data_IF_317953654916
#
_entry.id   IF_317953654916
#
_cell.length_a   1.000
_cell.length_b   1.000
_cell.length_c   1.000
_cell.angle_alpha   90.00
_cell.angle_beta   90.00
_cell.angle_gamma   90.00
#
_symmetry.space_group_name_H-M   'P 1'
#
loop_
_entity.id
_entity.type
_entity.pdbx_description
1 polymer ?
#
# COMPACT_ATOMS: atom_id res chain seq x y z
N UNK A 1 21.90 21.37 -24.56
CA UNK A 1 21.04 20.68 -24.97
C UNK A 1 20.29 20.27 -23.58
N UNK A 2 19.37 20.73 -23.60
CA UNK A 2 18.20 20.22 -22.58
C UNK A 2 17.68 18.89 -23.31
N UNK A 3 17.78 17.24 -23.25
CA UNK A 3 16.73 16.78 -23.93
C UNK A 3 15.49 16.72 -23.17
N UNK A 4 14.58 17.54 -23.59
CA UNK A 4 13.19 17.30 -23.03
C UNK A 4 12.58 16.23 -22.90
N UNK A 5 12.83 15.05 -21.96
CA UNK A 5 11.38 13.85 -21.64
C UNK A 5 10.45 14.28 -21.63
N UNK A 6 9.79 14.36 -23.31
CA UNK A 6 8.31 13.94 -22.76
C UNK A 6 8.03 13.41 -22.21
N UNK A 7 7.17 13.96 -21.25
CA UNK A 7 6.36 13.18 -20.28
C UNK A 7 5.27 12.60 -20.91
N UNK A 8 5.19 11.35 -21.35
CA UNK A 8 4.31 10.15 -21.59
C UNK A 8 3.06 10.47 -20.78
N UNK A 9 2.28 11.12 -21.38
CA UNK A 9 1.12 11.11 -21.12
C UNK A 9 0.36 9.72 -20.22
N UNK A 10 0.41 9.33 -18.80
CA UNK A 10 -0.06 8.23 -18.77
C UNK A 10 -1.46 8.46 -18.63
N UNK A 11 -2.40 7.03 -19.21
CA UNK A 11 -3.61 7.24 -19.23
C UNK A 11 -3.80 7.06 -17.65
N UNK A 12 -4.97 7.79 -18.09
CA UNK A 12 -6.25 7.88 -16.39
C UNK A 12 -6.38 6.06 -15.99
N UNK A 13 -6.28 5.96 -14.64
CA UNK A 13 -6.78 4.80 -14.18
C UNK A 13 -8.11 3.92 -14.43
N UNK A 14 -8.09 2.92 -14.99
CA UNK A 14 -8.82 2.15 -15.17
C UNK A 14 -10.33 2.07 -14.06
N UNK A 15 -10.96 2.09 -13.96
CA UNK A 15 -12.43 1.78 -12.91
C UNK A 15 -12.88 0.91 -13.47
N UNK A 16 -12.83 -0.76 -12.41
CA UNK A 16 -13.97 -1.66 -12.42
C UNK A 16 -14.79 -1.48 -11.56
N UNK A 17 -15.74 -1.58 -11.96
CA UNK A 17 -17.31 -2.16 -10.75
C UNK A 17 -17.61 -3.14 -10.78
N UNK A 18 -17.51 -3.87 -9.88
CA UNK A 18 -17.88 -5.01 -9.57
C UNK A 18 -18.83 -5.76 -8.29
N UNK A 19 -19.85 -6.35 -9.02
CA UNK A 19 -20.88 -7.14 -8.37
C UNK A 19 -22.08 -5.95 -7.75
N UNK A 20 -22.37 -5.68 -9.20
CA UNK A 20 -23.56 -4.36 -9.18
C UNK A 20 -23.01 -3.08 -8.49
N UNK A 21 -21.98 -2.75 -8.13
CA UNK A 21 -21.90 -1.82 -7.86
C UNK A 21 -22.32 -0.29 -8.90
N UNK A 22 -22.69 0.45 -8.58
CA UNK A 22 -22.69 1.68 -9.41
C UNK A 22 -21.93 2.99 -9.22
N UNK A 23 -21.03 3.49 -9.55
CA UNK A 23 -21.15 4.66 -9.37
C UNK A 23 -20.69 5.53 -10.77
N UNK A 24 -20.69 6.70 -10.53
CA UNK A 24 -20.29 7.61 -11.55
C UNK A 24 -19.05 7.65 -12.19
N UNK A 25 -17.98 7.26 -11.45
CA UNK A 25 -16.47 6.59 -12.00
C UNK A 25 -16.52 5.86 -12.53
N UNK A 26 -16.91 4.48 -12.49
CA UNK A 26 -16.89 3.35 -13.05
C UNK A 26 -16.66 3.38 -14.57
N UNK A 27 -15.74 2.96 -15.50
CA UNK A 27 -15.01 2.75 -16.14
C UNK A 27 -15.86 1.50 -17.09
N UNK A 28 -15.25 0.04 -16.10
CA UNK A 28 -15.96 -0.76 -16.87
C UNK A 28 -17.33 -1.53 -15.18
N UNK A 29 -18.10 -1.62 -15.62
CA UNK A 29 -19.33 -2.57 -14.81
C UNK A 29 -18.98 -3.70 -14.92
N UNK A 30 -19.45 -4.80 -14.09
CA UNK A 30 -18.76 -6.47 -14.16
C UNK A 30 -20.54 -6.46 -12.81
N UNK A 31 -21.37 -6.81 -13.91
CA UNK A 31 -22.80 -7.29 -12.85
C UNK A 31 -22.96 -8.89 -12.30
N UNK A 32 -21.76 -9.38 -12.64
CA UNK A 32 -22.13 -11.03 -11.95
C UNK A 32 -22.35 -10.67 -10.51
N UNK A 33 -23.51 -11.34 -10.17
CA UNK A 33 -22.85 -11.77 -8.26
C UNK A 33 -21.76 -12.37 -7.87
N UNK A 34 -20.68 -11.24 -7.64
CA UNK A 34 -19.13 -11.80 -7.80
C UNK A 34 -18.82 -11.43 -5.78
N UNK A 35 -19.52 -12.92 -5.44
CA UNK A 35 -19.28 -13.14 -4.23
C UNK A 35 -17.27 -13.24 -3.25
N UNK A 36 -16.63 -13.09 -4.82
CA UNK A 36 -15.24 -13.36 -4.42
C UNK A 36 -14.72 -12.62 -6.17
N UNK A 37 -13.15 -11.83 -5.21
CA UNK A 37 -12.77 -11.13 -6.55
C UNK A 37 -11.93 -12.32 -7.37
N UNK A 38 -11.76 -13.37 -6.80
CA UNK A 38 -11.06 -14.48 -7.67
C UNK A 38 -11.34 -14.77 -9.03
N UNK A 39 -12.69 -14.31 -9.37
CA UNK A 39 -13.48 -14.43 -11.04
C UNK A 39 -12.84 -13.60 -11.72
N UNK A 40 -12.23 -12.06 -11.54
CA UNK A 40 -11.84 -11.77 -12.19
C UNK A 40 -9.96 -11.67 -13.38
N UNK A 41 -10.09 -12.72 -12.76
CA UNK A 41 -8.22 -12.62 -13.44
C UNK A 41 -8.33 -12.55 -15.13
N UNK A 42 -9.16 -13.17 -15.67
CA UNK A 42 -9.78 -13.15 -17.27
C UNK A 42 -9.88 -11.57 -17.32
N UNK A 43 -10.68 -11.45 -16.65
CA UNK A 43 -10.94 -9.68 -17.20
C UNK A 43 -9.66 -8.84 -17.24
N UNK A 44 -8.86 -9.31 -15.96
CA UNK A 44 -7.56 -8.10 -15.91
C UNK A 44 -6.94 -8.83 -17.11
N UNK A 45 -6.47 -10.07 -17.44
CA UNK A 45 -5.35 -10.28 -18.47
C UNK A 45 -5.85 -9.92 -19.57
N UNK A 46 -7.03 -9.63 -19.81
CA UNK A 46 -7.83 -9.49 -21.22
C UNK A 46 -7.32 -8.13 -21.62
N UNK A 47 -7.29 -6.72 -20.01
CA UNK A 47 -6.61 -5.52 -20.07
C UNK A 47 -5.32 -5.16 -20.89
N UNK A 48 -4.40 -5.69 -19.61
CA UNK A 48 -3.05 -6.05 -20.00
C UNK A 48 -2.83 -6.66 -21.01
N UNK A 49 -3.21 -7.61 -21.56
CA UNK A 49 -2.90 -8.00 -22.83
C UNK A 49 -2.85 -7.30 -23.82
N UNK A 50 -4.02 -5.52 -23.38
CA UNK A 50 -4.21 -4.96 -24.96
C UNK A 50 -2.87 -3.55 -24.17
N UNK A 51 -3.18 -3.20 -23.14
CA UNK A 51 -2.34 -2.54 -22.66
C UNK A 51 -1.53 -2.91 -21.03
N UNK A 52 -0.12 -3.26 -20.94
CA UNK A 52 0.39 -4.05 -20.18
C UNK A 52 0.57 -2.88 -19.13
N UNK A 53 0.56 -1.82 -19.35
CA UNK A 53 1.28 -0.44 -18.04
C UNK A 53 -0.47 -0.03 -17.38
N UNK A 54 -1.45 -0.66 -17.80
CA UNK A 54 -2.86 -0.15 -17.53
C UNK A 54 -3.27 0.00 -15.96
N UNK A 55 -2.84 0.72 -15.08
CA UNK A 55 -3.64 1.13 -13.74
C UNK A 55 -4.80 0.76 -13.29
N UNK A 56 -5.22 -0.30 -12.83
CA UNK A 56 -6.76 -0.74 -12.51
C UNK A 56 -7.01 -0.37 -11.31
N UNK A 57 -8.01 0.34 -11.17
CA UNK A 57 -8.99 0.07 -9.52
C UNK A 57 -9.87 -0.61 -10.11
N UNK A 58 -9.84 -1.59 -8.80
CA UNK A 58 -11.39 -2.31 -9.26
C UNK A 58 -11.99 -1.91 -7.43
N UNK A 59 -13.22 -1.52 -8.00
CA UNK A 59 -14.11 -1.17 -6.51
C UNK A 59 -15.13 -2.74 -6.37
N UNK A 60 -15.42 -2.71 -5.31
CA UNK A 60 -15.30 -4.17 -4.85
C UNK A 60 -16.49 -4.01 -3.42
N UNK A 61 -17.89 -4.99 -3.32
CA UNK A 61 -18.42 -4.97 -2.48
C UNK A 61 -17.87 -5.55 -1.48
N UNK A 62 -16.85 -6.24 -1.40
CA UNK A 62 -16.40 -7.37 -0.52
C UNK A 62 -14.61 -7.22 -1.05
N UNK A 63 -14.21 -7.67 -0.17
CA UNK A 63 -12.67 -8.20 -0.28
C UNK A 63 -11.86 -9.75 -0.29
N UNK A 64 -13.03 -10.21 -0.05
CA UNK A 64 -12.81 -11.87 -0.35
C UNK A 64 -12.64 -12.21 -1.76
N UNK A 65 -11.39 -13.38 -1.84
CA UNK A 65 -10.78 -13.89 -2.79
C UNK A 65 -9.71 -12.82 -3.46
N UNK A 66 -9.60 -11.82 -2.74
CA UNK A 66 -8.41 -10.77 -2.95
C UNK A 66 -7.01 -11.23 -3.51
N UNK A 67 -6.56 -12.11 -2.12
CA UNK A 67 -5.28 -13.04 -2.34
C UNK A 67 -4.98 -13.78 -2.94
N UNK A 68 -5.86 -14.83 -3.67
CA UNK A 68 -6.13 -16.01 -5.05
C UNK A 68 -6.17 -15.34 -5.77
N UNK A 69 -6.68 -13.74 -6.32
CA UNK A 69 -6.57 -12.94 -7.45
C UNK A 69 -5.02 -12.88 -7.66
N UNK A 70 -4.54 -12.14 -6.56
CA UNK A 70 -2.80 -11.73 -6.38
C UNK A 70 -2.18 -12.95 -6.72
N UNK A 71 -2.02 -14.36 -6.23
CA UNK A 71 -1.46 -15.10 -6.43
C UNK A 71 -2.11 -15.73 -8.28
N UNK A 72 -3.31 -15.61 -8.36
CA UNK A 72 -3.23 -15.90 -10.18
C UNK A 72 -2.45 -15.11 -10.98
N UNK A 73 -2.57 -13.39 -10.84
CA UNK A 73 -1.97 -12.50 -11.30
C UNK A 73 -0.39 -12.54 -11.61
N UNK A 74 0.19 -12.91 -10.13
CA UNK A 74 1.87 -13.31 -10.64
C UNK A 74 2.18 -14.68 -11.08
N UNK A 75 1.56 -15.66 -10.89
CA UNK A 75 2.03 -17.05 -11.63
C UNK A 75 1.49 -16.65 -13.21
N UNK A 76 0.57 -15.48 -13.51
CA UNK A 76 0.64 -15.59 -14.91
C UNK A 76 1.21 -14.52 -15.62
N UNK A 77 2.43 -13.95 -14.65
CA UNK A 77 3.37 -13.06 -14.97
C UNK A 77 3.05 -11.51 -14.84
N UNK A 78 1.61 -11.37 -14.42
CA UNK A 78 1.13 -9.85 -14.40
C UNK A 78 1.60 -8.68 -13.16
N UNK A 79 2.13 -7.66 -13.48
CA UNK A 79 2.31 -6.80 -12.67
C UNK A 79 1.54 -6.59 -11.64
N UNK A 80 1.06 -7.37 -10.08
CA UNK A 80 0.25 -7.02 -9.32
C UNK A 80 0.12 -5.82 -8.78
N UNK A 81 1.17 -4.57 -9.30
CA UNK A 81 1.08 -3.13 -8.37
C UNK A 81 0.49 -2.30 -9.19
N UNK A 82 0.07 -2.59 -10.51
CA UNK A 82 -0.76 -1.90 -11.32
C UNK A 82 -2.38 -1.93 -10.85
N UNK A 83 -2.78 -3.46 -10.11
CA UNK A 83 -3.76 -3.07 -9.48
C UNK A 83 -3.80 -2.39 -8.08
N UNK A 84 -5.88 -1.48 -7.73
CA UNK A 84 -5.29 -1.26 -6.70
C UNK A 84 -6.95 -2.00 -5.90
N UNK A 85 -7.38 -2.25 -5.17
CA UNK A 85 -8.38 -2.51 -4.84
C UNK A 85 -9.27 -1.48 -3.51
N UNK A 86 -10.60 -1.64 -3.47
CA UNK A 86 -10.79 -0.21 -2.57
C UNK A 86 -13.03 -0.90 -2.90
N UNK A 87 -13.14 -0.16 -1.72
CA UNK A 87 -14.92 -0.44 -1.87
C UNK A 87 -15.66 -0.12 -0.36
N UNK A 88 -16.99 -1.07 -0.37
CA UNK A 88 -17.70 -0.68 0.24
C UNK A 88 -17.14 -1.02 2.01
N UNK A 89 -15.98 -2.01 2.33
CA UNK A 89 -15.65 -1.89 3.46
C UNK A 89 -15.32 -0.53 4.26
N UNK A 90 -14.05 -0.35 3.19
CA UNK A 90 -13.39 0.98 3.56
C UNK A 90 -14.49 2.44 3.63
N UNK A 91 -15.40 1.98 2.92
CA UNK A 91 -16.55 3.22 2.67
C UNK A 91 -17.42 3.54 4.31
N UNK A 92 -17.75 2.30 4.63
CA UNK A 92 -18.49 2.20 5.58
C UNK A 92 -17.36 2.72 6.94
N UNK A 93 -15.90 2.29 7.03
CA UNK A 93 -15.20 2.51 7.73
C UNK A 93 -15.03 4.09 7.77
N UNK A 94 -14.53 4.88 6.56
CA UNK A 94 -14.11 6.16 6.81
C UNK A 94 -15.61 7.05 7.12
N UNK A 95 -16.56 6.65 6.98
CA UNK A 95 -17.94 7.31 6.45
C UNK A 95 -17.83 8.28 4.95
N UNK A 96 -17.22 8.05 4.21
CA UNK A 96 -17.01 8.62 2.65
C UNK A 96 -17.48 7.92 1.84
N UNK A 97 -18.59 8.63 1.08
CA UNK A 97 -18.85 7.88 -0.44
C UNK A 97 -18.49 7.66 -1.25
N UNK A 98 -18.76 5.89 -1.45
CA UNK A 98 -18.17 5.53 -2.15
C UNK A 98 -17.37 6.46 -3.88
N UNK A 99 -18.34 7.15 -3.97
CA UNK A 99 -17.77 8.13 -5.35
C UNK A 99 -16.54 9.01 -4.84
N UNK A 100 -16.44 9.03 -3.82
CA UNK A 100 -15.09 10.09 -2.94
C UNK A 100 -13.74 9.58 -3.03
N UNK A 101 -14.12 8.32 -2.21
CA UNK A 101 -13.15 7.39 -1.78
C UNK A 101 -12.42 6.54 -3.31
N UNK A 102 -13.05 6.32 -4.50
CA UNK A 102 -12.74 6.14 -5.59
C UNK A 102 -11.63 7.76 -6.38
N UNK A 103 -12.32 8.65 -6.32
CA UNK A 103 -11.44 9.75 -6.28
C UNK A 103 -10.46 9.66 -5.36
N UNK A 104 -10.15 9.72 -4.30
CA UNK A 104 -9.15 9.72 -3.73
C UNK A 104 -8.03 8.40 -4.32
N UNK A 105 -8.16 7.26 -4.08
CA UNK A 105 -7.68 5.88 -5.31
C UNK A 105 -7.37 6.53 -6.06
N UNK A 106 -7.61 7.22 -6.50
CA UNK A 106 -7.29 7.26 -8.65
C UNK A 106 -6.48 8.89 -7.86
N UNK A 107 -6.45 9.58 -7.27
CA UNK A 107 -5.42 10.68 -7.35
C UNK A 107 -4.49 9.77 -6.49
N UNK A 108 -4.69 8.95 -5.79
CA UNK A 108 -3.13 8.25 -5.13
C UNK A 108 -2.18 7.50 -6.03
N UNK A 109 -3.40 6.61 -6.22
CA UNK A 109 -2.30 5.69 -7.99
C UNK A 109 -1.63 6.92 -8.90
N UNK A 110 -2.33 7.82 -9.11
CA UNK A 110 -1.86 9.04 -10.03
C UNK A 110 -0.46 9.33 -9.53
N UNK A 111 -0.72 9.58 -7.92
CA UNK A 111 0.88 10.08 -7.37
C UNK A 111 1.78 8.84 -7.36
N UNK A 112 1.41 7.66 -7.09
CA UNK A 112 2.22 6.78 -7.06
C UNK A 112 2.57 5.87 -8.37
N UNK A 113 2.02 6.54 -9.14
CA UNK A 113 2.25 5.80 -10.65
C UNK A 113 4.34 5.46 -11.46
N UNK A 114 4.59 6.21 -11.23
CA UNK A 114 6.26 5.65 -11.52
C UNK A 114 6.72 4.52 -10.39
N UNK A 115 6.60 4.61 -9.38
CA UNK A 115 6.70 3.22 -8.47
C UNK A 115 5.79 1.90 -8.82
N UNK A 116 4.75 2.48 -9.29
CA UNK A 116 3.83 0.60 -9.52
C UNK A 116 4.56 0.61 -11.10
N UNK A 117 5.09 1.41 -12.26
CA UNK A 117 5.28 0.70 -13.23
C UNK A 117 6.77 0.42 -13.48
N UNK A 118 7.65 1.15 -12.16
CA UNK A 118 8.75 0.78 -11.85
C UNK A 118 8.92 -0.45 -11.37
N UNK A 119 8.14 -1.23 -10.87
CA UNK A 119 8.37 -2.78 -9.82
C UNK A 119 8.59 -3.72 -11.17
N UNK A 120 9.63 -4.56 -10.47
CA UNK A 120 10.41 -5.60 -11.33
C UNK A 120 9.87 -7.06 -11.36
N UNK A 121 10.20 -7.39 -12.36
CA UNK A 121 9.84 -9.00 -11.96
C UNK A 121 10.83 -9.73 -11.21
N UNK A 122 11.20 -10.12 -9.61
CA UNK A 122 12.43 -10.50 -9.26
C UNK A 122 11.98 -11.96 -9.13
N UNK A 123 12.86 -13.26 -9.80
CA UNK A 123 13.29 -14.51 -9.58
C UNK A 123 13.31 -14.88 -7.86
N UNK A 124 12.06 -15.48 -7.28
CA UNK A 124 12.58 -15.81 -5.50
C UNK A 124 13.81 -16.77 -6.22
N UNK A 125 14.63 -16.91 -4.73
CA UNK A 125 15.63 -18.02 -4.39
C UNK A 125 14.79 -19.14 -3.75
N UNK A 126 14.61 -20.10 -4.73
CA UNK A 126 14.11 -21.51 -4.35
C UNK A 126 15.19 -22.53 -3.72
N UNK A 127 14.70 -23.38 -2.87
CA UNK A 127 15.49 -24.38 -2.51
C UNK A 127 16.05 -25.74 -3.71
N UNK A 128 16.93 -26.06 -3.96
CA UNK A 128 17.21 -27.10 -5.02
C UNK A 128 16.11 -28.11 -5.09
N UNK A 129 15.25 -28.62 -4.10
CA UNK A 129 14.41 -29.70 -3.55
C UNK A 129 12.89 -28.89 -4.34
N UNK A 130 13.32 -27.49 -4.20
CA UNK A 130 11.90 -26.98 -4.87
C UNK A 130 11.65 -26.50 -6.05
N UNK A 131 13.59 -26.51 -6.99
CA UNK A 131 13.26 -25.87 -8.10
C UNK A 131 13.61 -27.55 -9.11
N UNK A 132 13.17 -28.78 -8.19
CA UNK A 132 13.11 -30.00 -8.83
C UNK A 132 12.13 -30.70 -8.97
N UNK A 133 11.04 -29.83 -7.82
CA UNK A 133 9.81 -30.14 -7.88
C UNK A 133 8.85 -29.81 -8.96
N UNK A 134 9.32 -28.37 -9.07
CA UNK A 134 8.57 -27.39 -9.94
C UNK A 134 8.94 -27.39 -11.52
N UNK A 135 9.98 -28.37 -11.95
CA UNK A 135 10.01 -28.68 -13.40
C UNK A 135 10.53 -27.37 -14.10
N UNK A 136 11.29 -26.22 -13.92
CA UNK A 136 11.63 -24.97 -14.60
C UNK A 136 10.44 -23.65 -14.26
N UNK A 137 9.23 -24.42 -13.21
CA UNK A 137 8.08 -23.03 -13.55
C UNK A 137 8.31 -22.36 -12.19
N UNK A 138 9.40 -21.97 -12.24
CA UNK A 138 9.10 -20.54 -10.97
C UNK A 138 8.80 -19.56 -11.14
N UNK A 139 7.40 -18.69 -11.17
CA UNK A 139 7.49 -17.53 -11.71
C UNK A 139 8.16 -16.27 -10.78
N UNK A 140 8.46 -15.08 -11.32
CA UNK A 140 8.74 -13.95 -11.05
C UNK A 140 7.97 -13.24 -10.06
N UNK A 141 8.15 -12.79 -9.06
CA UNK A 141 7.51 -12.03 -8.21
C UNK A 141 7.62 -10.50 -8.15
N UNK A 142 6.78 -9.69 -8.74
CA UNK A 142 6.92 -8.64 -8.47
C UNK A 142 7.16 -7.72 -7.48
N UNK A 143 8.53 -6.80 -7.82
CA UNK A 143 9.12 -6.61 -6.33
C UNK A 143 9.39 -5.44 -7.03
N UNK A 144 9.06 -4.20 -5.94
CA UNK A 144 9.69 -2.97 -5.91
C UNK A 144 11.11 -2.79 -5.11
N UNK A 145 11.85 -2.42 -6.24
CA UNK A 145 13.05 -1.96 -5.53
C UNK A 145 13.59 -1.18 -5.13
N UNK A 146 14.38 -0.46 -4.11
CA UNK A 146 14.24 1.01 -3.70
C UNK A 146 15.30 0.88 -4.29
N UNK A 147 14.92 2.62 -4.89
CA UNK A 147 16.63 3.51 -5.57
C UNK A 147 17.21 4.30 -4.62
N UNK A 148 18.60 4.13 -4.72
CA UNK A 148 19.31 3.99 -3.97
C UNK A 148 20.25 5.64 -4.52
N UNK A 149 20.74 6.12 -3.78
CA UNK A 149 21.26 7.47 -4.16
C UNK A 149 22.55 7.89 -3.71
N UNK A 150 22.63 7.13 -2.36
CA UNK A 150 24.09 6.81 -1.83
C UNK A 150 24.10 5.89 -0.84
N UNK A 151 25.51 5.91 -0.53
CA UNK A 151 25.99 4.30 0.28
C UNK A 151 25.16 4.15 1.69
N UNK A 152 24.41 3.49 2.41
CA UNK A 152 24.22 3.31 3.43
C UNK A 152 24.94 2.93 4.41
N UNK A 153 25.79 3.79 5.34
CA UNK A 153 26.77 3.29 5.89
C UNK A 153 26.74 2.14 7.17
N UNK A 154 24.97 2.03 7.37
CA UNK A 154 24.63 1.08 8.49
C UNK A 154 24.50 -0.17 8.02
N UNK A 155 25.10 -1.37 8.63
CA UNK A 155 25.40 -2.85 8.58
C UNK A 155 23.87 -3.23 9.16
N UNK A 156 23.44 -4.19 8.57
CA UNK A 156 22.14 -5.07 8.61
C UNK A 156 20.99 -4.15 8.58
N UNK A 157 20.84 -2.95 7.85
CA UNK A 157 19.73 -2.49 7.26
C UNK A 157 18.33 -3.15 6.67
N UNK A 158 19.20 -3.99 5.65
CA UNK A 158 18.14 -5.11 5.31
C UNK A 158 18.11 -6.99 6.17
N UNK A 159 17.50 -7.17 6.64
CA UNK A 159 17.01 -7.74 7.07
C UNK A 159 17.14 -9.56 6.60
N UNK A 160 17.32 -9.42 4.89
CA UNK A 160 17.51 -10.28 4.08
C UNK A 160 18.74 -10.17 3.51
N UNK A 161 19.26 -9.40 3.76
CA UNK A 161 20.99 -9.48 3.23
C UNK A 161 21.20 -8.83 1.86
N UNK A 162 19.83 -8.33 1.13
CA UNK A 162 20.29 -7.47 -0.30
C UNK A 162 20.96 -6.33 -0.56
N UNK A 163 21.43 -5.94 0.57
CA UNK A 163 22.25 -4.77 0.11
C UNK A 163 23.72 -5.11 1.03
N UNK A 164 24.66 -5.17 -0.54
CA UNK A 164 25.87 -5.09 0.16
C UNK A 164 26.69 -4.57 0.72
N UNK A 165 27.79 -4.28 1.64
CA UNK A 165 28.87 -3.68 1.99
C UNK A 165 29.59 -2.24 1.03
N UNK A 166 29.19 -2.77 0.13
CA UNK A 166 30.21 -1.55 -1.22
C UNK A 166 28.92 -0.86 -1.56
N UNK A 167 27.34 -1.10 -1.13
CA UNK A 167 26.20 -0.10 -1.28
C UNK A 167 25.77 -0.69 -2.52
N UNK A 168 25.83 -1.95 -3.00
CA UNK A 168 24.72 -2.35 -4.15
C UNK A 168 23.62 -3.11 -3.41
N UNK A 169 22.55 -2.85 -4.36
CA UNK A 169 20.83 -3.64 -3.86
C UNK A 169 21.30 -5.12 -5.11
N UNK A 170 21.14 -6.59 -4.62
CA UNK A 170 21.14 -7.47 -5.12
C UNK A 170 19.63 -7.69 -5.04
N UNK A 171 19.33 -7.47 -6.44
CA UNK A 171 17.88 -7.43 -6.91
C UNK A 171 17.13 -9.04 -6.53
N UNK A 172 17.90 -9.74 -6.44
CA UNK A 172 17.12 -11.10 -6.24
C UNK A 172 17.51 -11.75 -4.68
N UNK A 173 17.78 -10.71 -3.85
CA UNK A 173 17.30 -11.09 -2.50
C UNK A 173 16.36 -10.10 -1.73
N UNK A 174 16.19 -8.80 -2.67
CA UNK A 174 15.08 -7.96 -2.54
C UNK A 174 14.04 -8.44 -2.16
N UNK A 175 13.16 -8.19 -1.17
CA UNK A 175 11.56 -8.50 -1.05
C UNK A 175 10.76 -7.35 -0.94
N UNK A 176 11.40 -6.20 -1.47
CA UNK A 176 10.20 -5.10 -1.66
C UNK A 176 9.83 -4.67 -0.28
N UNK A 177 10.52 -4.52 0.99
CA UNK A 177 9.54 -4.58 2.21
C UNK A 177 9.83 -3.01 2.53
N UNK A 178 11.16 -2.35 1.75
CA UNK A 178 10.93 -0.75 1.89
C UNK A 178 11.92 -0.30 3.37
N UNK A 179 12.05 -1.15 3.99
CA UNK A 179 12.77 -1.36 5.12
C UNK A 179 13.94 -0.18 5.34
N UNK A 180 14.64 0.15 4.16
CA UNK A 180 15.75 0.63 4.19
C UNK A 180 15.64 2.08 3.70
N UNK A 181 14.44 2.02 3.36
CA UNK A 181 14.47 3.57 2.99
C UNK A 181 14.13 4.61 3.97
N UNK A 182 13.64 4.14 5.27
CA UNK A 182 13.46 5.13 6.65
C UNK A 182 14.60 4.85 7.42
N UNK A 183 15.27 3.47 7.47
CA UNK A 183 15.89 3.62 8.41
C UNK A 183 17.99 4.57 7.72
N UNK A 184 17.75 4.45 6.10
CA UNK A 184 19.02 5.33 5.93
C UNK A 184 18.05 5.95 4.68
N UNK A 185 17.58 6.94 5.28
CA UNK A 185 16.52 8.56 4.38
C UNK A 185 17.53 9.03 3.24
N UNK A 186 18.84 9.13 3.27
CA UNK A 186 20.06 10.23 2.74
C UNK A 186 20.03 8.87 1.96
N UNK A 187 20.64 7.75 2.03
CA UNK A 187 20.51 6.70 0.72
C UNK A 187 19.92 6.05 -0.25
N UNK A 188 18.54 6.27 0.42
CA UNK A 188 17.30 5.87 -0.78
C UNK A 188 16.28 6.89 -0.71
N UNK A 189 15.76 7.02 -1.88
CA UNK A 189 14.48 7.55 -1.96
C UNK A 189 13.06 6.54 -1.47
N UNK A 190 12.28 6.78 -0.51
CA UNK A 190 11.26 6.77 -0.14
C UNK A 190 10.21 6.72 -1.52
N UNK A 191 9.55 5.57 -1.30
CA UNK A 191 8.34 5.65 -2.30
C UNK A 191 7.36 6.51 -1.77
N UNK A 192 6.48 7.29 -2.73
CA UNK A 192 5.48 8.19 -2.29
C UNK A 192 4.39 7.62 -1.45
N UNK A 193 4.07 6.07 -1.50
CA UNK A 193 3.10 5.51 -0.43
C UNK A 193 3.73 5.30 0.98
N UNK A 194 5.14 5.92 1.24
CA UNK A 194 5.56 5.73 2.44
C UNK A 194 6.12 6.92 2.74
N UNK A 195 6.22 8.42 1.95
CA UNK A 195 6.48 9.45 2.01
C UNK A 195 6.08 10.51 2.37
N UNK A 196 6.34 11.76 2.44
CA UNK A 196 6.02 12.97 2.72
C UNK A 196 4.25 13.52 1.78
N UNK A 197 4.97 13.25 0.40
CA UNK A 197 3.82 13.45 -0.97
C UNK A 197 2.55 12.62 -0.57
N UNK A 198 2.52 11.62 -0.36
CA UNK A 198 1.03 10.20 0.12
C UNK A 198 0.64 10.86 1.32
N UNK A 199 1.66 10.86 2.27
CA UNK A 199 1.01 11.01 3.44
C UNK A 199 -0.23 12.59 3.81
N UNK A 200 0.76 13.23 2.86
CA UNK A 200 0.94 14.42 2.50
C UNK A 200 -0.96 14.73 1.98
N UNK A 201 -1.12 14.20 1.04
CA UNK A 201 -1.95 13.48 0.15
C UNK A 201 -3.35 13.30 1.19
N UNK A 202 -3.11 12.02 1.79
CA UNK A 202 -3.79 11.25 2.69
C UNK A 202 -4.35 12.37 3.59
N UNK A 203 -3.35 13.52 4.08
CA UNK A 203 -3.57 14.46 5.26
C UNK A 203 -5.05 15.18 4.75
N UNK A 204 -4.56 15.50 3.72
CA UNK A 204 -5.36 16.62 2.75
C UNK A 204 -7.15 15.89 3.04
N UNK A 205 -7.15 14.52 2.55
CA UNK A 205 -8.58 13.74 2.50
C UNK A 205 -9.17 13.95 3.71
N UNK A 206 -8.24 13.84 4.72
CA UNK A 206 -8.68 13.72 6.14
C UNK A 206 -9.40 14.85 6.74
N UNK A 207 -8.61 15.93 6.46
CA UNK A 207 -9.00 17.68 6.73
C UNK A 207 -10.11 17.62 6.10
N UNK A 208 -10.40 17.80 5.14
CA UNK A 208 -11.44 18.42 3.97
C UNK A 208 -12.64 17.47 4.48
N UNK A 209 -12.82 16.07 4.44
CA UNK A 209 -13.93 15.47 4.93
C UNK A 209 -14.10 15.00 6.35
N UNK A 210 -13.06 15.92 7.50
CA UNK A 210 -13.30 15.94 8.76
C UNK A 210 -13.17 14.30 10.17
N UNK A 211 -12.18 13.37 9.01
CA UNK A 211 -11.76 11.80 9.35
C UNK A 211 -11.21 12.30 10.70
N UNK A 212 -11.32 10.98 11.92
CA UNK A 212 -10.70 11.36 12.60
C UNK A 212 -9.28 11.09 12.78
N UNK A 213 -8.89 9.99 11.68
CA UNK A 213 -7.51 9.74 11.44
C UNK A 213 -7.09 8.75 10.43
N UNK A 214 -6.18 8.12 10.38
CA UNK A 214 -5.65 7.14 9.43
C UNK A 214 -5.73 5.93 9.87
N UNK A 215 -6.10 4.54 8.84
CA UNK A 215 -5.94 3.54 8.83
C UNK A 215 -4.43 3.05 8.26
N UNK A 216 -3.92 2.89 8.54
CA UNK A 216 -2.66 2.15 7.42
C UNK A 216 -2.62 0.68 7.28
N UNK A 217 -2.54 0.17 6.11
CA UNK A 217 -2.94 -1.02 5.93
C UNK A 217 -1.77 -2.06 4.54
N UNK A 218 -1.03 -3.07 5.03
CA UNK A 218 -0.77 -3.51 4.06
C UNK A 218 -1.43 -4.11 3.37
N UNK A 219 -1.35 -3.87 1.74
CA UNK A 219 -2.42 -5.08 0.53
C UNK A 219 -2.21 -6.11 1.25
N UNK A 220 -1.42 -7.02 1.59
CA UNK A 220 -2.15 -8.86 1.54
C UNK A 220 -2.91 -8.71 2.96
N UNK A 221 -3.55 -7.64 3.81
CA UNK A 221 -4.43 -7.42 5.11
C UNK A 221 -5.59 -7.22 4.67
N UNK A 222 -5.78 -6.81 3.14
CA UNK A 222 -7.05 -5.73 2.90
C UNK A 222 -8.25 -7.33 2.75
N UNK A 223 -8.22 -7.92 2.25
CA UNK A 223 -8.95 -9.79 2.42
C UNK A 223 -9.45 -9.75 4.11
N UNK A 224 -8.67 -9.23 4.74
CA UNK A 224 -8.71 -9.67 6.44
C UNK A 224 -9.78 -8.24 6.83
N UNK A 225 -9.31 -7.17 6.62
CA UNK A 225 -9.69 -5.47 6.76
C UNK A 225 -11.56 -5.63 6.41
N UNK A 226 -11.88 -6.64 5.13
CA UNK A 226 -13.11 -6.34 4.51
C UNK A 226 -13.82 -7.24 5.33
N UNK A 227 -13.00 -8.04 6.25
CA UNK A 227 -14.39 -9.21 7.75
C UNK A 227 -14.26 -8.25 8.70
N UNK A 228 -13.26 -6.78 9.26
CA UNK A 228 -13.55 -6.34 10.26
C UNK A 228 -13.73 -5.11 9.94
N UNK A 229 -14.20 -4.33 8.83
CA UNK A 229 -14.14 -3.14 9.02
C UNK A 229 -15.11 -2.34 9.60
N UNK A 230 -16.52 -2.81 9.71
CA UNK A 230 -17.15 -2.74 10.75
C UNK A 230 -17.31 -2.74 11.67
N UNK A 231 -16.04 -3.57 12.81
CA UNK A 231 -15.00 -2.58 14.09
C UNK A 231 -14.17 -1.19 14.32
N UNK A 232 -14.10 -0.86 12.72
CA UNK A 232 -13.55 0.35 13.16
C UNK A 232 -14.34 1.49 12.51
N UNK A 233 -15.98 1.56 11.86
CA UNK A 233 -16.86 2.11 11.40
C UNK A 233 -16.79 3.59 12.37
N UNK A 234 -17.24 3.21 13.86
CA UNK A 234 -17.20 4.75 14.37
C UNK A 234 -15.88 5.84 14.98
N UNK A 235 -15.03 5.42 14.32
CA UNK A 235 -13.17 6.22 14.11
C UNK A 235 -13.03 6.67 13.08
N UNK A 236 -14.41 6.86 12.20
CA UNK A 236 -13.90 7.37 10.52
C UNK A 236 -12.67 7.61 10.40
N UNK A 237 -12.24 6.34 10.08
CA UNK A 237 -10.21 6.40 9.61
C UNK A 237 -10.40 6.31 7.88
N UNK A 238 -9.24 7.80 7.36
CA UNK A 238 -9.04 6.92 6.19
C UNK A 238 -8.28 6.10 5.72
N UNK A 239 -8.65 4.65 5.49
CA UNK A 239 -7.90 3.45 4.69
C UNK A 239 -6.74 4.39 3.69
N UNK A 240 -5.59 4.03 4.16
CA UNK A 240 -4.35 4.09 3.47
C UNK A 240 -3.26 2.88 2.87
N UNK A 241 -2.97 2.81 1.99
CA UNK A 241 -2.96 1.35 1.55
C UNK A 241 -1.30 1.33 0.97
N UNK A 242 -0.49 0.33 1.77
CA UNK A 242 1.19 0.34 1.70
C UNK A 242 1.62 -0.99 1.23
N UNK A 243 2.38 -1.05 0.15
CA UNK A 243 3.37 -2.67 -0.05
C UNK A 243 3.16 -3.34 0.92
N UNK A 244 4.09 -2.83 2.03
CA UNK A 244 4.18 -3.39 3.27
C UNK A 244 4.24 -2.14 4.28
N UNK A 245 4.04 -2.61 5.18
CA UNK A 245 4.10 -1.34 6.60
C UNK A 245 5.48 -0.95 7.09
N UNK A 246 6.51 -2.38 6.98
CA UNK A 246 8.11 -2.36 7.19
C UNK A 246 8.53 -0.61 6.22
N UNK A 247 7.53 -0.62 5.42
CA UNK A 247 8.18 0.57 4.34
C UNK A 247 8.27 2.05 5.01
N UNK A 248 7.30 2.12 6.51
CA UNK A 248 6.69 3.58 7.37
C UNK A 248 8.11 3.70 7.91
N UNK A 249 7.91 4.94 7.69
CA UNK A 249 8.75 6.03 8.26
C UNK A 249 8.25 6.50 10.20
N UNK A 250 8.23 5.67 10.97
CA UNK A 250 7.57 6.10 12.38
C UNK A 250 7.94 7.46 12.54
N UNK A 251 8.98 7.80 12.55
CA UNK A 251 9.09 9.62 12.71
C UNK A 251 7.99 10.55 12.19
N UNK A 252 7.46 10.08 11.21
CA UNK A 252 6.21 10.93 10.21
C UNK A 252 5.38 10.67 10.54
N UNK A 253 4.91 9.22 10.79
CA UNK A 253 3.50 8.73 11.73
C UNK A 253 3.77 9.47 13.05
N UNK A 254 4.77 9.75 13.52
CA UNK A 254 4.87 10.50 14.95
C UNK A 254 4.34 11.71 14.79
N UNK A 255 4.84 12.39 13.97
CA UNK A 255 4.65 14.14 13.33
C UNK A 255 2.74 13.95 12.79
N UNK A 256 2.49 13.17 12.33
CA UNK A 256 1.22 13.13 11.90
C UNK A 256 0.28 13.02 13.20
N UNK A 257 0.30 11.96 13.97
CA UNK A 257 0.09 12.04 15.45
C UNK A 257 -0.13 13.26 16.33
N UNK A 258 0.73 13.94 16.16
CA UNK A 258 0.91 15.76 16.74
C UNK A 258 0.45 16.29 16.14
N UNK A 259 -0.48 16.12 15.30
CA UNK A 259 -1.43 17.08 14.30
C UNK A 259 -2.87 16.88 14.79
N UNK A 260 -3.09 16.09 15.92
CA UNK A 260 -4.35 15.39 16.67
C UNK A 260 -5.06 14.42 15.54
N UNK A 261 -4.42 13.59 14.84
CA UNK A 261 -5.00 12.56 13.90
C UNK A 261 -4.90 11.26 14.88
N UNK A 262 -5.41 10.13 15.16
CA UNK A 262 -5.38 9.19 15.09
C UNK A 262 -5.03 8.68 14.00
N UNK A 263 -3.39 7.73 13.98
CA UNK A 263 -2.85 6.84 13.67
C UNK A 263 -3.14 5.49 13.90
N UNK A 264 -3.29 4.71 12.78
CA UNK A 264 -3.90 3.18 13.08
C UNK A 264 -2.79 2.18 12.43
N UNK A 265 -1.65 1.82 12.43
CA UNK A 265 -1.56 0.72 11.56
C UNK A 265 -1.92 -0.90 11.84
N UNK A 266 -2.38 -1.34 10.73
CA UNK A 266 -3.40 -3.15 10.83
C UNK A 266 -1.79 -3.71 10.92
N UNK A 267 -1.72 -4.66 11.90
CA UNK A 267 -1.20 -5.53 11.23
C UNK A 267 -1.49 -6.75 12.19
N UNK A 268 -1.76 -8.07 11.39
CA UNK A 268 -1.91 -9.84 11.90
C UNK A 268 -0.63 -10.34 11.45
N UNK A 269 -0.03 -10.87 12.79
CA UNK A 269 1.06 -12.02 12.92
C UNK A 269 0.66 -13.41 11.66
N UNK A 270 -0.36 -13.97 12.04
CA UNK A 270 -0.76 -14.68 10.99
C UNK A 270 -0.83 -14.54 9.70
N UNK A 271 -1.36 -13.14 8.63
CA UNK A 271 -1.38 -12.54 7.63
C UNK A 271 0.57 -12.20 7.24
N UNK A 272 1.08 -11.91 8.26
CA UNK A 272 2.46 -11.45 7.87
C UNK A 272 3.28 -12.29 7.37
N UNK A 273 2.76 -13.78 8.52
CA UNK A 273 3.90 -15.06 8.41
C UNK A 273 3.62 -15.85 6.96
N UNK A 274 2.90 -15.44 6.38
CA UNK A 274 2.39 -16.17 4.96
C UNK A 274 3.00 -15.44 3.39
N UNK A 275 3.62 -14.18 4.24
CA UNK A 275 4.25 -12.83 3.50
C UNK A 275 5.72 -13.03 3.96
N UNK A 276 6.40 -13.01 2.52
CA UNK A 276 7.99 -13.32 2.80
C UNK A 276 8.88 -12.01 3.34
N UNK A 277 8.06 -11.17 3.70
CA UNK A 277 8.43 -9.68 4.59
C UNK A 277 8.49 -9.40 5.64
N UNK A 278 7.80 -10.80 6.52
CA UNK A 278 7.95 -11.13 7.58
C UNK A 278 8.87 -10.15 9.36
N UNK A 279 10.45 -10.57 8.91
CA UNK A 279 11.37 -10.36 9.76
C UNK A 279 11.12 -8.34 9.70
N UNK A 280 10.95 -8.61 7.96
CA UNK A 280 11.66 -6.57 8.19
C UNK A 280 10.04 -6.23 8.66
N UNK A 281 8.86 -6.54 8.95
CA UNK A 281 7.65 -6.50 9.04
C UNK A 281 7.88 -5.94 11.12
N UNK A 282 8.57 -7.06 11.57
CA UNK A 282 8.89 -7.30 13.25
C UNK A 282 9.55 -5.92 13.58
N UNK A 283 10.62 -5.79 12.51
CA UNK A 283 11.42 -4.75 13.31
C UNK A 283 10.76 -3.43 12.92
N UNK A 284 10.03 -3.33 12.21
CA UNK A 284 9.17 -2.02 12.18
C UNK A 284 8.57 -1.59 13.27
N UNK A 285 7.52 -2.96 13.50
CA UNK A 285 6.40 -2.69 14.46
C UNK A 285 7.22 -1.98 15.87
N UNK A 286 8.26 -2.46 16.47
CA UNK A 286 8.85 -2.07 17.15
C UNK A 286 8.99 -0.88 17.24
N UNK A 287 9.67 -0.61 16.50
CA UNK A 287 9.76 1.46 16.31
C UNK A 287 8.64 2.33 15.95
N UNK A 288 7.76 1.37 15.12
CA UNK A 288 6.47 2.27 15.11
C UNK A 288 5.84 2.66 16.44
N UNK A 289 5.92 1.41 17.28
CA UNK A 289 5.58 1.41 18.45
C UNK A 289 6.04 2.49 19.66
N UNK A 290 7.36 2.36 19.87
CA UNK A 290 8.15 3.05 19.93
C UNK A 290 7.89 4.09 20.05
N UNK A 291 7.75 4.81 18.54
CA UNK A 291 7.17 6.43 18.94
C UNK A 291 5.78 6.54 18.87
N UNK A 292 5.19 5.86 19.77
CA UNK A 292 3.69 6.00 20.13
C UNK A 292 2.67 5.76 19.24
N UNK A 293 3.51 5.10 18.69
CA UNK A 293 1.97 4.98 17.13
C UNK A 293 0.86 3.36 17.43
N UNK A 294 -0.52 3.88 17.75
CA UNK A 294 -1.27 2.17 17.28
C UNK A 294 -0.80 1.08 16.25
N UNK A 295 -0.54 -0.40 16.99
CA UNK A 295 -0.22 -0.99 15.85
C UNK A 295 -1.24 -2.26 16.64
N UNK A 296 -2.03 -2.82 15.76
CA UNK A 296 -2.41 -4.38 16.52
C UNK A 296 -3.93 -4.58 15.22
N UNK A 297 -4.07 -6.05 15.23
CA UNK A 297 -5.17 -6.56 14.44
C UNK A 297 -6.83 -6.28 14.90
N UNK A 298 -6.63 -5.70 16.17
CA UNK A 298 -7.76 -5.58 16.69
C UNK A 298 -8.42 -4.15 16.63
N UNK A 299 -9.06 -4.00 15.61
CA UNK A 299 -9.64 -2.59 14.72
C UNK A 299 -11.04 -2.28 16.08
N UNK A 300 -11.65 -2.94 16.95
CA UNK A 300 -12.14 -2.11 18.03
C UNK A 300 -11.21 -0.92 18.80
N UNK A 301 -9.96 -1.32 18.57
CA UNK A 301 -9.39 -0.23 19.49
C UNK A 301 -9.25 1.10 19.11
N UNK A 302 -9.59 1.32 17.38
CA UNK A 302 -10.39 2.57 16.79
C UNK A 302 -10.92 2.74 17.49
N UNK A 303 -12.29 2.07 17.31
CA UNK A 303 -13.76 2.60 17.75
C UNK A 303 -13.43 3.10 19.29
N UNK A 304 -12.57 2.54 20.35
CA UNK A 304 -12.31 2.77 21.24
C UNK A 304 -12.05 4.60 21.65
N UNK A 305 -11.03 4.51 20.55
CA UNK A 305 -10.55 6.16 20.80
C UNK A 305 -11.80 7.23 20.12
N UNK A 306 -12.40 6.50 19.22
CA UNK A 306 -13.60 7.34 18.77
C UNK A 306 -14.34 7.80 19.54
N UNK A 307 -14.73 7.33 20.89
CA UNK A 307 -15.53 7.21 21.96
C UNK A 307 -15.61 8.17 23.04
N UNK A 308 -13.63 8.07 22.97
CA UNK A 308 -13.10 9.17 24.19
C UNK A 308 -12.57 10.51 23.31
N UNK A 309 -13.24 10.40 22.70
CA UNK A 309 -13.72 12.30 22.13
C UNK A 309 -12.34 12.87 22.10
N UNK A 310 -11.44 13.08 20.71
CA UNK A 310 -10.81 13.77 20.32
C UNK A 310 -11.23 15.04 19.62
N UNK A 311 -11.51 16.12 20.72
CA UNK A 311 -11.60 17.64 19.63
C UNK A 311 -10.43 18.70 19.87
N UNK A 312 -9.77 18.12 19.05
CA UNK A 312 -8.62 18.65 18.92
C UNK A 312 -8.58 19.91 17.40
N UNK A 313 -8.00 21.36 17.98
CA UNK A 313 -8.22 21.78 16.48
C UNK A 313 -6.95 21.25 15.78
N UNK A 314 -7.48 20.68 14.68
CA UNK A 314 -6.30 20.35 13.24
C UNK A 314 -5.23 21.35 12.86
N UNK A 315 -4.18 21.01 12.60
CA UNK A 315 -3.53 21.73 11.33
C UNK A 315 -4.00 21.98 10.50
N UNK A 316 -3.38 23.36 10.01
CA UNK A 316 -3.65 23.39 8.02
C UNK A 316 -2.82 22.45 7.25
N UNK A 317 -3.43 22.17 6.18
CA UNK A 317 -2.92 21.00 5.22
C UNK A 317 -1.41 21.97 4.83
N UNK A 318 -1.03 23.19 4.43
CA UNK A 318 -0.03 24.11 4.01
C UNK A 318 1.21 23.61 5.37
N UNK A 319 0.66 23.88 6.46
CA UNK A 319 1.74 23.68 7.82
C UNK A 319 2.57 22.20 7.82
N UNK A 320 1.11 21.44 8.07
CA UNK A 320 1.57 19.91 7.90
C UNK A 320 2.16 19.43 6.61
N UNK A 321 2.23 20.05 5.98
CA UNK A 321 2.69 19.69 4.47
C UNK A 321 4.59 19.84 5.18
N UNK A 322 4.53 21.56 5.01
CA UNK A 322 5.70 22.07 5.96
C UNK A 322 6.28 21.47 7.11
N UNK A 323 5.91 20.64 7.94
CA UNK A 323 6.48 19.87 9.22
C UNK A 323 6.97 18.68 8.63
N UNK A 324 6.24 17.89 7.36
CA UNK A 324 6.18 16.34 7.12
C UNK A 324 7.61 16.45 6.13
N UNK A 325 7.78 17.78 5.85
CA UNK A 325 8.99 17.95 4.65
C UNK A 325 10.40 18.50 5.61
N UNK A 326 10.10 18.43 6.52
CA UNK A 326 11.37 19.43 7.58
C UNK A 326 12.22 18.41 8.26
N UNK A 327 11.39 17.08 8.46
CA UNK A 327 12.08 15.97 9.16
C UNK A 327 12.89 15.15 8.31
N UNK A 328 13.11 15.33 7.35
CA UNK A 328 14.03 14.32 6.31
C UNK A 328 15.52 14.97 6.22
#
# INVERSE_FOLDING_TARGET
>A
MESGKAREKHSSPLVLCVGGLISSRCGVKIEEPVLSLESLGGILSSIWGNDPNTLILVVSPTFEGLNALLASLEEEGWNHYLLEVTGVPESMMSGLSLDKLIDYYLGFMALTSEERLGAKPVRPTVTRRELLRRLFLIQPVYTMIPRMVSKCGERGVCPYGAISGEGEIEESKCRGCMLCTWKCPSSFNAPSWSSHPGLSYAYKMIYENQLDGILIVCRHHLEELGQRAVEASPARLLPYHVPCIAGLDARRLRVMASWNLYVHVYFSEEACRSCRRFKAVMEAIGEIKDNGITVSDNLTVASAHAYLGFSARRMSPSDAARMLGSEG
#
